data_IF_568849011778
#
_entry.id   IF_568849011778
#
_cell.length_a   1.000
_cell.length_b   1.000
_cell.length_c   1.000
_cell.angle_alpha   90.00
_cell.angle_beta   90.00
_cell.angle_gamma   90.00
#
_symmetry.space_group_name_H-M   'P 1'
#
loop_
_entity.id
_entity.type
_entity.pdbx_description
1 polymer ?
#
# COMPACT_ATOMS: atom_id res chain seq x y z
N UNK A 1 11.02 9.99 -4.92
CA UNK A 1 10.89 8.47 -5.42
C UNK A 1 10.16 8.55 -6.19
N UNK A 2 10.57 7.76 -7.44
CA UNK A 2 10.19 7.13 -8.61
C UNK A 2 9.37 5.85 -8.78
N UNK A 3 7.97 5.73 -8.92
CA UNK A 3 7.29 4.72 -8.57
C UNK A 3 7.09 3.96 -10.30
N UNK A 4 7.35 4.91 -11.25
CA UNK A 4 7.28 4.38 -12.58
C UNK A 4 7.79 2.87 -13.10
N UNK A 5 8.99 2.80 -12.70
CA UNK A 5 10.03 1.58 -12.52
C UNK A 5 9.15 0.59 -12.22
N UNK A 6 8.00 0.48 -11.22
CA UNK A 6 7.03 -0.68 -10.84
C UNK A 6 6.20 -0.85 -11.77
N UNK A 7 5.73 -0.21 -13.30
CA UNK A 7 4.95 0.14 -13.74
C UNK A 7 5.16 -0.92 -15.26
N UNK A 8 4.96 -2.16 -15.07
CA UNK A 8 5.30 -2.58 -16.90
C UNK A 8 5.29 -1.86 -18.09
N UNK A 9 4.58 -1.60 -18.30
CA UNK A 9 4.41 -0.43 -19.11
C UNK A 9 5.71 0.63 -19.59
N UNK A 10 6.09 1.25 -18.33
CA UNK A 10 7.43 1.51 -18.79
C UNK A 10 8.74 0.85 -18.55
N UNK A 11 8.63 -0.57 -18.88
CA UNK A 11 9.75 -1.52 -19.45
C UNK A 11 9.43 -1.93 -20.59
N UNK A 12 8.14 -1.49 -21.41
CA UNK A 12 7.95 -1.87 -22.64
C UNK A 12 7.49 -2.89 -22.60
N UNK A 13 7.02 -3.96 -21.79
CA UNK A 13 5.98 -4.67 -21.61
C UNK A 13 4.41 -4.81 -21.81
N UNK A 14 3.91 -5.66 -22.81
CA UNK A 14 2.26 -5.40 -23.41
C UNK A 14 1.51 -6.33 -22.21
N UNK A 15 2.65 -7.05 -21.00
CA UNK A 15 1.25 -7.68 -20.12
C UNK A 15 2.11 -7.38 -18.82
N UNK A 16 0.72 -7.40 -17.84
CA UNK A 16 0.78 -6.91 -16.58
C UNK A 16 2.13 -8.26 -15.74
N UNK A 17 2.77 -9.16 -16.31
CA UNK A 17 3.82 -9.79 -15.59
C UNK A 17 4.37 -9.13 -14.90
N UNK A 18 5.53 -8.11 -14.67
CA UNK A 18 6.08 -7.67 -13.88
C UNK A 18 6.11 -7.49 -12.14
N UNK A 19 6.76 -8.39 -11.39
CA UNK A 19 6.37 -8.29 -10.22
C UNK A 19 6.73 -6.78 -9.47
N UNK A 20 6.18 -6.54 -9.16
CA UNK A 20 6.58 -4.97 -8.43
C UNK A 20 6.30 -5.34 -6.66
N UNK A 21 7.72 -4.73 -5.97
CA UNK A 21 8.00 -4.53 -4.59
C UNK A 21 8.66 -2.90 -4.33
N UNK A 22 8.76 -2.80 -2.74
CA UNK A 22 9.56 -1.45 -1.62
C UNK A 22 10.71 -2.66 -2.18
N UNK A 23 10.45 -3.05 -1.34
CA UNK A 23 11.88 -4.30 -0.68
C UNK A 23 12.13 -5.71 -1.07
N UNK A 24 13.41 -6.31 -1.08
CA UNK A 24 13.61 -7.41 -1.14
C UNK A 24 14.91 -8.20 -0.26
N UNK A 25 15.46 -8.90 -0.36
CA UNK A 25 16.58 -9.61 0.08
C UNK A 25 17.71 -9.27 -0.43
N UNK A 26 17.32 -8.15 -1.26
CA UNK A 26 18.80 -7.33 -1.80
C UNK A 26 18.49 -6.17 -1.52
N UNK A 27 17.80 -5.35 -1.17
CA UNK A 27 17.56 -4.01 -0.92
C UNK A 27 17.28 -3.44 0.36
N UNK A 28 18.15 -2.30 0.59
CA UNK A 28 18.00 -1.73 2.09
C UNK A 28 16.45 -1.40 2.39
N UNK A 29 16.43 -1.91 3.60
CA UNK A 29 14.61 -1.38 4.11
C UNK A 29 13.94 -0.75 3.83
N UNK A 30 12.94 -0.32 3.61
CA UNK A 30 12.04 1.08 3.25
C UNK A 30 11.88 1.66 4.33
N UNK A 31 11.89 1.16 5.63
CA UNK A 31 11.39 1.63 6.92
C UNK A 31 12.63 2.19 7.52
N UNK A 32 13.60 1.01 7.47
CA UNK A 32 15.08 1.11 7.74
C UNK A 32 15.46 2.89 6.94
N UNK A 33 15.46 3.09 5.60
CA UNK A 33 15.41 4.25 4.71
C UNK A 33 14.86 5.44 5.09
N UNK A 34 13.67 5.35 5.33
CA UNK A 34 12.43 6.40 5.94
C UNK A 34 13.34 6.83 7.44
N UNK A 35 13.83 5.52 8.41
CA UNK A 35 13.91 6.16 9.57
C UNK A 35 15.29 6.66 9.64
N UNK A 36 16.41 6.52 8.80
CA UNK A 36 17.39 7.12 9.08
C UNK A 36 17.89 7.77 7.88
N UNK A 37 16.91 8.45 6.94
CA UNK A 37 17.50 9.44 6.14
C UNK A 37 16.42 10.23 5.61
N UNK A 38 14.85 9.79 6.45
CA UNK A 38 13.72 10.83 5.93
C UNK A 38 14.06 12.25 6.33
N UNK A 39 13.29 13.01 5.48
CA UNK A 39 13.54 14.50 5.44
C UNK A 39 12.36 14.92 6.68
N UNK A 40 12.38 16.16 6.83
CA UNK A 40 11.53 16.57 8.10
C UNK A 40 11.51 18.08 7.69
N UNK A 41 10.25 18.83 8.01
CA UNK A 41 9.91 20.15 7.63
C UNK A 41 9.23 20.47 9.01
N UNK A 42 8.93 21.75 9.63
CA UNK A 42 8.49 21.91 10.87
C UNK A 42 8.19 20.54 11.92
N UNK A 43 6.79 20.41 12.28
CA UNK A 43 6.31 19.42 13.26
C UNK A 43 7.07 18.03 12.60
N UNK A 44 6.63 18.07 10.90
CA UNK A 44 6.28 16.91 10.47
C UNK A 44 7.52 16.03 10.45
N UNK A 45 7.81 14.91 11.13
CA UNK A 45 9.27 14.54 11.29
C UNK A 45 9.27 13.19 10.44
N UNK A 46 9.92 12.52 9.34
CA UNK A 46 9.34 11.07 8.57
C UNK A 46 10.19 10.11 9.48
N UNK A 47 11.15 10.75 10.68
CA UNK A 47 12.13 9.19 10.79
C UNK A 47 11.35 9.05 12.24
N UNK A 48 10.17 9.67 12.99
CA UNK A 48 9.54 9.37 13.89
C UNK A 48 8.92 8.05 13.34
N UNK A 49 8.71 7.28 14.25
CA UNK A 49 8.10 5.86 14.04
C UNK A 49 6.17 5.99 13.57
N UNK A 50 5.46 6.73 14.25
CA UNK A 50 3.91 7.08 13.74
C UNK A 50 4.00 7.76 11.87
N UNK A 51 4.99 8.88 11.87
CA UNK A 51 5.12 9.09 10.67
C UNK A 51 6.07 8.07 9.42
N UNK A 52 6.48 7.24 10.00
CA UNK A 52 7.40 6.12 9.20
C UNK A 52 6.05 5.45 8.34
N UNK A 53 5.50 4.86 9.81
CA UNK A 53 4.01 4.35 9.09
C UNK A 53 3.16 4.88 8.27
N UNK A 54 2.95 5.77 8.49
CA UNK A 54 2.28 6.73 7.89
C UNK A 54 2.92 6.49 5.99
N UNK A 55 4.32 7.05 6.39
CA UNK A 55 4.69 7.11 4.81
C UNK A 55 4.66 5.68 3.85
N UNK A 56 4.69 4.81 4.99
CA UNK A 56 4.42 3.36 4.27
C UNK A 56 3.18 2.68 3.97
N UNK A 57 2.55 3.28 4.76
CA UNK A 57 0.97 3.37 3.94
C UNK A 57 0.62 4.01 2.53
N UNK A 58 0.76 5.11 2.69
CA UNK A 58 0.58 5.98 1.55
C UNK A 58 2.22 5.00 0.24
N UNK A 59 2.68 4.27 0.73
CA UNK A 59 3.86 4.27 -0.60
C UNK A 59 2.88 2.81 -0.70
N UNK A 60 2.32 1.74 0.06
CA UNK A 60 1.69 0.40 0.10
C UNK A 60 0.30 0.73 -1.21
N UNK A 61 -0.66 2.25 -0.37
CA UNK A 61 -1.02 2.28 -1.05
C UNK A 61 -0.78 2.36 -2.60
N UNK A 62 -0.05 3.11 -2.93
CA UNK A 62 0.26 3.11 -4.47
C UNK A 62 0.75 1.73 -4.86
N UNK A 63 1.53 1.17 -4.18
CA UNK A 63 2.27 -0.48 -4.56
C UNK A 63 1.23 -1.66 -4.72
N UNK A 64 0.48 -1.49 -3.55
CA UNK A 64 -0.62 -2.60 -4.55
C UNK A 64 -2.07 -2.35 -5.16
N UNK A 65 -2.01 -0.96 -5.98
CA UNK A 65 -2.65 -0.47 -7.16
C UNK A 65 -2.25 -0.06 -8.08
N UNK A 66 -0.47 -0.53 -8.45
CA UNK A 66 0.01 -0.51 -9.44
C UNK A 66 -0.89 -2.02 -10.39
N UNK A 67 -1.01 -1.45 -11.23
CA UNK A 67 -1.51 -3.23 -12.41
C UNK A 67 -0.19 -4.10 -12.27
N UNK A 68 -0.15 -5.50 -12.19
CA UNK A 68 0.72 -6.65 -12.04
C UNK A 68 0.71 -7.29 -11.13
N UNK A 69 1.83 -8.04 -10.56
CA UNK A 69 1.87 -9.38 -9.64
C UNK A 69 2.59 -8.40 -8.29
N UNK A 70 2.62 -9.03 -7.01
CA UNK A 70 3.02 -7.88 -5.98
C UNK A 70 3.79 -8.62 -5.50
N UNK A 71 5.14 -8.19 -4.35
CA UNK A 71 6.04 -9.46 -3.56
C UNK A 71 5.80 -8.27 -2.28
N UNK A 72 5.69 -8.92 -1.12
CA UNK A 72 6.14 -8.23 -0.06
C UNK A 72 6.93 -9.08 0.74
N UNK A 73 8.09 -8.45 1.56
CA UNK A 73 8.79 -9.10 2.32
C UNK A 73 9.14 -8.95 3.22
N UNK A 74 9.28 -10.02 4.09
CA UNK A 74 9.64 -10.35 5.80
C UNK A 74 9.10 -9.24 6.34
N UNK A 75 7.85 -8.80 7.34
CA UNK A 75 7.88 -8.02 8.15
C UNK A 75 7.77 -6.73 7.46
N UNK A 76 7.65 -6.48 5.94
CA UNK A 76 7.55 -5.35 5.71
C UNK A 76 6.51 -5.01 5.97
N UNK A 77 5.43 -5.93 6.55
CA UNK A 77 4.18 -5.04 6.40
C UNK A 77 3.60 -4.65 8.05
N UNK A 78 5.13 -4.91 8.25
CA UNK A 78 5.15 -4.56 10.17
C UNK A 78 6.32 -3.48 10.08
N UNK A 79 6.59 -2.39 9.26
CA UNK A 79 7.12 -2.04 9.32
C UNK A 79 8.89 -1.96 9.61
N UNK A 80 9.67 -3.70 8.90
CA UNK A 80 10.94 -3.51 9.90
C UNK A 80 11.72 -2.75 9.24
N UNK A 81 12.68 -2.26 9.94
CA UNK A 81 13.47 -0.83 10.16
C UNK A 81 15.02 -1.71 10.36
N UNK A 82 14.97 -2.84 10.64
CA UNK A 82 16.31 -3.28 10.42
C UNK A 82 16.98 -2.69 9.19
N UNK A 83 18.59 -2.72 9.30
CA UNK A 83 19.74 -2.26 7.75
C UNK A 83 19.47 -3.33 7.26
N UNK A 84 19.68 -4.04 6.01
CA UNK A 84 19.69 -5.56 5.67
C UNK A 84 21.56 -5.77 5.60
N UNK A 85 22.22 -4.98 6.44
CA UNK A 85 23.16 -5.04 6.78
C UNK A 85 23.74 -4.96 8.42
N UNK A 86 22.42 -5.72 9.35
CA UNK A 86 22.74 -6.13 10.25
C UNK A 86 21.74 -7.21 10.74
N UNK A 87 22.43 -8.18 10.86
CA UNK A 87 24.08 -7.99 12.07
C UNK A 87 25.55 -7.96 10.61
N UNK A 88 24.75 -8.61 9.20
CA UNK A 88 25.69 -8.66 8.67
C UNK A 88 24.48 -8.99 6.87
N UNK A 89 24.83 -8.99 5.48
CA UNK A 89 24.40 -8.32 4.12
C UNK A 89 23.41 -10.11 4.26
N UNK A 90 24.23 -11.09 4.50
CA UNK A 90 24.45 -12.69 4.41
C UNK A 90 23.95 -13.43 4.81
N UNK A 91 23.48 -12.42 6.43
CA UNK A 91 23.18 -13.23 7.54
C UNK A 91 21.73 -13.37 8.29
N UNK A 92 21.29 -14.50 8.27
CA UNK A 92 19.81 -14.38 9.49
C UNK A 92 19.81 -13.27 9.72
N UNK A 93 18.21 -12.87 9.15
CA UNK A 93 17.80 -11.48 9.89
C UNK A 93 16.75 -12.41 10.98
N UNK A 94 16.82 -11.33 12.01
CA UNK A 94 15.89 -11.10 13.30
C UNK A 94 14.42 -11.23 13.04
N UNK A 95 13.62 -12.24 13.68
CA UNK A 95 12.61 -12.43 13.88
C UNK A 95 11.79 -11.70 14.46
N UNK A 96 11.07 -10.47 14.06
CA UNK A 96 10.34 -9.51 14.99
C UNK A 96 9.39 -9.41 15.30
N UNK A 97 8.42 -10.91 16.14
CA UNK A 97 7.03 -10.33 16.51
C UNK A 97 6.39 -9.95 17.04
N UNK A 98 7.33 -9.42 18.00
CA UNK A 98 7.25 -8.15 18.77
C UNK A 98 7.17 -6.84 18.07
N UNK A 99 7.36 -6.93 17.31
CA UNK A 99 6.84 -5.18 16.40
C UNK A 99 5.09 -5.41 16.23
N UNK A 100 4.91 -6.69 16.28
CA UNK A 100 2.73 -6.60 16.42
C UNK A 100 2.11 -5.33 17.66
N UNK A 101 3.11 -5.76 18.80
CA UNK A 101 2.59 -5.43 19.34
C UNK A 101 2.73 -3.68 19.72
N UNK A 102 3.25 -3.33 18.90
CA UNK A 102 3.42 -1.85 18.45
C UNK A 102 2.09 -1.28 18.03
N UNK A 103 0.93 -0.24 18.36
CA UNK A 103 -0.02 -0.12 17.78
C UNK A 103 0.28 0.83 16.72
N UNK A 104 0.74 1.53 16.60
CA UNK A 104 1.64 2.03 14.94
C UNK A 104 2.13 0.97 14.04
N UNK A 105 2.57 0.13 14.20
CA UNK A 105 3.37 -0.85 13.47
C UNK A 105 1.69 -1.60 13.14
N UNK A 106 1.21 -1.98 13.78
CA UNK A 106 -0.26 -2.85 13.59
C UNK A 106 -0.89 -1.68 12.95
N UNK A 107 -1.42 -0.34 12.82
CA UNK A 107 -1.55 0.30 11.98
C UNK A 107 -1.45 -0.13 10.60
N UNK A 108 0.03 -0.35 10.71
CA UNK A 108 0.75 -0.69 9.13
C UNK A 108 0.04 -2.19 8.41
N UNK A 109 0.62 -3.11 9.42
CA UNK A 109 -0.55 -3.95 9.43
C UNK A 109 -1.90 -4.24 8.63
N UNK A 110 -2.94 -3.61 9.67
CA UNK A 110 -4.01 -3.15 9.00
C UNK A 110 -4.25 -2.54 7.81
N UNK A 111 -3.81 -1.88 7.17
CA UNK A 111 -3.61 -1.13 6.20
C UNK A 111 -3.68 -1.38 4.69
N UNK A 112 -2.64 -2.85 4.93
CA UNK A 112 -1.85 -3.70 4.25
C UNK A 112 -2.80 -4.81 4.11
N UNK A 113 -3.16 -5.20 4.68
CA UNK A 113 -4.25 -6.36 4.82
C UNK A 113 -5.87 -5.71 4.10
N UNK A 114 -5.92 -4.49 4.38
CA UNK A 114 -7.05 -3.80 3.88
C UNK A 114 -7.07 -3.43 2.29
N UNK A 115 -5.35 -2.81 1.92
CA UNK A 115 -5.02 -3.08 0.55
C UNK A 115 -5.31 -4.12 -0.38
N UNK A 116 -4.36 -5.35 0.36
CA UNK A 116 -4.67 -6.65 -0.65
C UNK A 116 -5.73 -7.05 -0.54
N UNK A 117 -6.89 -6.77 0.52
CA UNK A 117 -8.28 -7.46 0.45
C UNK A 117 -9.24 -6.45 -1.10
N UNK A 118 -8.86 -5.17 -1.06
CA UNK A 118 -9.55 -4.16 -1.83
C UNK A 118 -9.14 -5.10 -3.21
N UNK A 119 -7.62 -4.70 -3.36
CA UNK A 119 -7.03 -5.83 -4.45
C UNK A 119 -7.57 -6.90 -5.45
N UNK A 120 -8.19 -7.52 -4.13
CA UNK A 120 -8.33 -9.20 -4.56
C UNK A 120 -10.37 -9.02 -4.73
N UNK A 121 -10.52 -8.05 -4.32
CA UNK A 121 -11.93 -8.27 -4.07
C UNK A 121 -12.86 -7.23 -5.76
N UNK A 122 -11.83 -5.91 -5.65
CA UNK A 122 -12.60 -5.33 -6.61
C UNK A 122 -11.89 -5.54 -7.88
N UNK A 123 -12.68 -5.98 -9.34
CA UNK A 123 -11.56 -6.07 -10.58
C UNK A 123 -10.90 -4.38 -11.11
N UNK A 124 -11.24 -3.30 -10.72
CA UNK A 124 -10.78 -2.05 -10.99
C UNK A 124 -9.48 -2.11 -10.66
N UNK A 125 -9.12 -2.72 -9.58
CA UNK A 125 -7.41 -2.68 -8.94
C UNK A 125 -6.69 -3.54 -9.61
N UNK A 126 -6.94 -4.24 -11.26
CA UNK A 126 -6.19 -5.21 -11.65
C UNK A 126 -6.69 -5.08 -13.07
N UNK A 127 -6.98 -4.13 -13.36
CA UNK A 127 -7.13 -3.66 -14.69
C UNK A 127 -5.70 -3.39 -15.52
N UNK A 128 -5.93 -3.58 -17.14
CA UNK A 128 -5.69 -2.87 -17.54
C UNK A 128 -5.62 -1.49 -18.17
N UNK A 129 -6.14 -1.23 -17.90
CA UNK A 129 -7.01 0.28 -18.41
C UNK A 129 -6.45 1.56 -17.28
N UNK A 130 -5.34 2.05 -17.39
CA UNK A 130 -4.96 2.95 -16.26
C UNK A 130 -3.89 3.50 -16.75
N UNK A 131 -4.02 5.18 -16.58
CA UNK A 131 -2.87 6.34 -16.49
C UNK A 131 -2.38 6.31 -15.22
N UNK A 132 -1.50 7.48 -15.45
CA UNK A 132 -0.67 7.47 -14.09
C UNK A 132 0.03 8.68 -13.72
N UNK A 133 0.74 9.24 -12.83
CA UNK A 133 1.48 10.32 -12.70
C UNK A 133 2.37 9.40 -11.48
N UNK A 134 3.51 9.08 -11.44
CA UNK A 134 4.18 8.42 -10.22
C UNK A 134 5.72 8.83 -10.33
N UNK A 135 6.10 10.24 -10.95
CA UNK A 135 7.37 10.77 -11.01
C UNK A 135 6.86 11.62 -10.11
N UNK A 136 7.88 12.37 -9.55
CA UNK A 136 7.11 13.42 -8.65
C UNK A 136 6.69 13.84 -7.64
N UNK A 137 6.38 14.49 -6.54
CA UNK A 137 5.78 14.19 -5.30
C UNK A 137 4.17 14.26 -5.10
N UNK A 138 3.55 15.02 -5.96
CA UNK A 138 2.34 14.16 -6.20
C UNK A 138 2.35 13.10 -6.92
N UNK A 139 1.79 12.00 -6.23
CA UNK A 139 0.97 11.11 -7.62
C UNK A 139 -0.30 10.84 -7.67
N UNK A 140 -0.32 10.07 -8.96
CA UNK A 140 -1.78 9.26 -9.02
C UNK A 140 -1.92 8.38 -9.74
N UNK A 141 -2.76 7.35 -9.78
CA UNK A 141 -2.84 6.25 -10.71
C UNK A 141 -4.75 6.38 -10.87
N UNK A 142 -4.97 6.44 -11.80
CA UNK A 142 -6.35 6.50 -12.45
C UNK A 142 -6.50 5.04 -13.20
N UNK A 143 -7.61 4.14 -12.59
CA UNK A 143 -7.86 3.06 -13.01
C UNK A 143 -9.28 2.99 -13.50
N UNK A 144 -9.66 2.08 -14.71
CA UNK A 144 -10.62 2.56 -15.05
C UNK A 144 -11.44 0.98 -15.43
N UNK A 145 -12.26 0.58 -15.44
CA UNK A 145 -13.36 -0.88 -15.61
C UNK A 145 -14.27 -0.10 -16.43
N UNK A 146 -15.30 -1.34 -16.87
CA UNK A 146 -16.91 -0.63 -17.38
C UNK A 146 -17.45 0.36 -16.55
N UNK A 147 -18.04 -0.26 -15.12
CA UNK A 147 -18.76 0.35 -14.68
C UNK A 147 -17.76 1.17 -13.64
N UNK A 148 -16.79 1.04 -13.02
CA UNK A 148 -16.13 1.07 -12.06
C UNK A 148 -14.97 1.92 -12.15
N UNK A 149 -14.65 3.32 -12.13
CA UNK A 149 -13.06 4.15 -11.99
C UNK A 149 -13.20 4.60 -10.55
N UNK A 150 -11.75 3.98 -10.54
CA UNK A 150 -10.90 4.50 -9.34
C UNK A 150 -9.86 5.66 -9.15
N UNK A 151 -9.33 6.35 -8.75
CA UNK A 151 -8.44 7.43 -8.52
C UNK A 151 -7.43 7.43 -7.14
N UNK A 152 -6.52 7.12 -7.35
CA UNK A 152 -5.46 7.01 -6.53
C UNK A 152 -4.40 8.09 -6.21
N UNK A 153 -4.55 9.01 -4.90
CA UNK A 153 -3.62 10.06 -5.46
C UNK A 153 -2.68 10.39 -3.69
N UNK A 154 -1.35 11.01 -3.55
CA UNK A 154 -1.36 11.11 -2.67
C UNK A 154 -0.13 11.92 -2.98
N UNK A 155 0.06 12.83 -1.05
CA UNK A 155 1.45 13.90 -1.45
C UNK A 155 2.45 13.00 -0.69
N UNK A 156 3.79 13.61 -1.55
CA UNK A 156 4.37 12.34 -0.95
C UNK A 156 5.81 13.86 -0.14
N UNK A 157 5.24 15.31 -0.66
CA UNK A 157 6.30 16.65 0.30
C UNK A 157 6.15 15.95 1.87
N UNK A 158 7.47 16.63 2.54
CA UNK A 158 6.96 16.93 3.92
C UNK A 158 6.68 18.08 4.08
N UNK A 159 5.45 18.60 3.03
CA UNK A 159 4.74 20.05 3.89
C UNK A 159 3.61 19.97 2.83
N UNK A 160 2.36 20.51 3.48
CA UNK A 160 1.48 20.59 2.57
C UNK A 160 1.51 21.27 0.88
N UNK A 161 0.84 20.86 -0.01
CA UNK A 161 0.83 21.35 -1.15
C UNK A 161 -0.04 20.72 -2.37
N UNK A 162 -0.39 20.99 -3.35
CA UNK A 162 -1.63 20.84 -4.38
C UNK A 162 -1.03 18.75 -4.63
N UNK A 163 -2.19 18.58 -5.19
CA UNK A 163 -2.15 17.28 -5.58
C UNK A 163 -2.78 17.16 -7.01
N UNK A 164 -2.95 16.31 -7.56
CA UNK A 164 -3.94 16.34 -9.24
C UNK A 164 -4.66 15.17 -9.45
N UNK A 165 -5.33 14.80 -8.72
CA UNK A 165 -6.44 13.38 -8.70
C UNK A 165 -6.57 13.44 -10.45
N UNK A 166 -6.85 14.23 -11.09
CA UNK A 166 -7.49 13.93 -12.48
C UNK A 166 -8.89 13.17 -12.62
N UNK A 167 -9.30 13.31 -12.06
CA UNK A 167 -10.49 12.45 -12.01
C UNK A 167 -11.14 11.83 -13.62
N UNK A 168 -11.76 10.91 -13.40
CA UNK A 168 -11.71 10.41 -15.33
C UNK A 168 -13.35 10.84 -15.31
N UNK A 169 -13.94 11.81 -14.51
CA UNK A 169 -15.56 12.49 -14.65
C UNK A 169 -15.70 13.34 -13.25
N UNK A 170 -16.78 14.55 -13.93
CA UNK A 170 -17.24 15.04 -12.61
C UNK A 170 -18.26 14.10 -11.62
N UNK A 171 -18.60 14.34 -10.58
CA UNK A 171 -19.77 13.87 -9.75
C UNK A 171 -19.01 13.34 -8.11
N UNK A 172 -20.05 12.41 -7.90
CA UNK A 172 -19.66 12.09 -6.17
C UNK A 172 -18.53 11.24 -6.61
N UNK A 173 -17.86 10.98 -5.81
CA UNK A 173 -16.71 10.25 -5.55
C UNK A 173 -16.12 9.76 -4.07
N UNK A 174 -16.46 8.71 -3.78
CA UNK A 174 -16.27 8.12 -2.16
C UNK A 174 -15.07 7.22 -1.93
N UNK A 175 -14.40 7.92 -0.92
CA UNK A 175 -13.00 7.66 -0.48
C UNK A 175 -12.91 5.92 0.43
N UNK A 176 -12.76 5.27 -0.08
CA UNK A 176 -12.61 3.81 0.85
C UNK A 176 -11.74 3.47 1.67
N UNK A 177 -10.68 4.13 2.24
CA UNK A 177 -10.40 4.37 3.25
C UNK A 177 -11.21 5.18 4.17
N UNK A 178 -11.45 6.09 4.37
CA UNK A 178 -12.48 7.21 5.25
C UNK A 178 -13.57 7.01 5.21
N UNK A 179 -14.46 6.55 4.04
CA UNK A 179 -15.74 6.38 4.37
C UNK A 179 -16.78 7.35 3.76
N UNK A 180 -15.67 8.86 3.39
CA UNK A 180 -16.18 9.68 3.21
C UNK A 180 -16.66 10.17 1.77
N UNK A 181 -17.31 11.27 1.24
CA UNK A 181 -17.32 11.44 0.10
C UNK A 181 -17.10 12.97 -0.81
N UNK A 182 -16.77 12.58 -2.05
CA UNK A 182 -16.45 14.52 -2.79
C UNK A 182 -17.03 14.59 -4.16
N UNK A 183 -17.89 15.95 -3.93
CA UNK A 183 -18.41 16.05 -4.87
C UNK A 183 -17.25 16.94 -6.34
N UNK A 184 -16.77 15.98 -6.94
CA UNK A 184 -15.70 17.11 -7.70
C UNK A 184 -16.85 17.53 -9.26
N UNK A 185 -16.40 18.73 -9.34
CA UNK A 185 -17.10 19.86 -9.80
C UNK A 185 -16.36 20.06 -11.34
N UNK A 186 -15.13 19.94 -10.68
CA UNK A 186 -14.04 20.11 -12.11
C UNK A 186 -13.37 19.04 -11.88
N UNK A 187 -12.89 17.98 -13.02
CA UNK A 187 -12.34 16.99 -12.68
C UNK A 187 -10.70 17.10 -12.47
N UNK A 188 -10.16 18.28 -13.43
CA UNK A 188 -8.79 18.30 -13.46
C UNK A 188 -8.29 19.22 -12.17
N UNK A 189 -9.53 20.19 -11.17
CA UNK A 189 -8.81 20.95 -10.65
C UNK A 189 -7.92 20.21 -9.19
N UNK A 190 -6.90 20.93 -8.72
CA UNK A 190 -6.22 20.17 -7.62
C UNK A 190 -6.87 20.37 -6.38
N UNK A 191 -6.47 19.47 -5.41
CA UNK A 191 -6.61 19.44 -4.22
C UNK A 191 -5.26 19.51 -3.27
N UNK A 192 -5.69 20.51 -2.12
CA UNK A 192 -4.67 20.47 -1.35
C UNK A 192 -4.69 19.91 0.10
N UNK A 193 -3.45 18.68 0.34
CA UNK A 193 -3.06 17.81 0.84
C UNK A 193 -2.16 17.91 1.78
N UNK A 194 -2.14 17.68 3.08
CA UNK A 194 -1.41 17.72 4.29
C UNK A 194 -0.22 16.91 3.51
N UNK A 195 1.00 16.60 4.47
CA UNK A 195 1.86 16.12 4.10
C UNK A 195 1.84 14.32 4.50
N UNK A 196 2.18 13.89 3.30
CA UNK A 196 1.78 12.09 3.30
C UNK A 196 0.83 11.85 3.50
N UNK A 197 -0.67 12.92 3.34
CA UNK A 197 -1.83 12.15 2.99
C UNK A 197 -2.50 11.60 1.76
N UNK A 198 -3.01 10.98 1.08
CA UNK A 198 -3.69 10.23 0.58
C UNK A 198 -5.01 9.38 0.51
N UNK A 199 -5.59 8.85 -0.94
CA UNK A 199 -6.80 8.89 -1.16
C UNK A 199 -7.00 7.46 -1.89
N UNK A 200 -7.79 6.82 -1.83
CA UNK A 200 -8.30 5.89 -2.49
C UNK A 200 -9.50 6.18 -3.23
N UNK A 201 -10.35 7.18 -4.37
CA UNK A 201 -11.75 7.35 -4.14
C UNK A 201 -11.84 6.49 -5.26
N UNK A 202 -13.68 6.08 -5.04
CA UNK A 202 -14.14 5.45 -6.08
C UNK A 202 -15.42 6.03 -6.75
N UNK A 203 -15.59 5.91 -8.36
CA UNK A 203 -17.36 6.51 -8.50
C UNK A 203 -18.39 5.89 -8.16
N UNK A 204 -18.25 4.61 -7.73
CA UNK A 204 -18.94 3.97 -7.00
C UNK A 204 -18.65 3.58 -5.63
N UNK A 205 -19.80 3.59 -4.64
CA UNK A 205 -19.43 3.15 -3.16
C UNK A 205 -19.43 2.25 -2.82
N UNK A 206 -17.93 1.12 -2.73
CA UNK A 206 -17.04 -0.06 -2.57
C UNK A 206 -17.94 0.08 -1.22
N UNK A 207 -18.62 0.99 -0.31
CA UNK A 207 -18.12 0.52 1.18
C UNK A 207 -16.94 0.84 1.71
N UNK A 208 -17.21 1.00 3.15
CA UNK A 208 -15.51 1.51 4.05
C UNK A 208 -14.46 0.04 4.25
N UNK A 209 -13.04 0.38 3.98
CA UNK A 209 -12.45 -0.38 4.33
C UNK A 209 -12.94 -0.92 5.73
N UNK A 210 -12.10 -2.30 6.02
CA UNK A 210 -12.90 -3.40 7.14
C UNK A 210 -10.78 -3.13 7.45
N UNK A 211 -10.47 -2.32 8.64
CA UNK A 211 -9.20 -2.59 9.33
C UNK A 211 -9.12 -3.50 9.96
N UNK A 212 -9.49 -4.88 9.68
CA UNK A 212 -9.15 -6.19 10.84
C UNK A 212 -7.70 -6.44 11.28
N UNK A 213 -7.66 -6.45 12.06
CA UNK A 213 -5.73 -7.26 12.91
C UNK A 213 -6.07 -8.62 13.01
N UNK A 214 -5.28 -9.54 13.01
CA UNK A 214 -4.77 -10.93 13.88
C UNK A 214 -5.92 -11.00 14.69
N UNK A 215 -5.87 -9.91 15.82
CA UNK A 215 -6.72 -10.12 17.15
C UNK A 215 -7.80 -10.27 17.16
N UNK A 216 -8.79 -9.83 15.99
CA UNK A 216 -10.20 -8.68 15.80
C UNK A 216 -10.81 -10.08 15.05
N UNK A 217 -9.87 -11.44 14.28
CA UNK A 217 -9.80 -12.46 13.70
C UNK A 217 -10.35 -13.83 14.75
N UNK A 218 -11.98 -13.55 14.89
CA UNK A 218 -12.40 -14.84 16.24
C UNK A 218 -12.12 -16.00 15.54
N UNK A 219 -11.04 -16.63 16.82
CA UNK A 219 -11.18 -18.23 15.89
C UNK A 219 -12.39 -19.03 15.99
N UNK A 220 -12.64 -19.34 14.64
CA UNK A 220 -13.27 -20.15 14.60
C UNK A 220 -12.49 -21.35 14.47
N UNK A 221 -12.91 -22.54 15.26
CA UNK A 221 -11.96 -23.64 15.03
C UNK A 221 -11.44 -24.33 14.07
N UNK A 222 -10.43 -23.77 13.43
CA UNK A 222 -10.23 -24.33 12.13
C UNK A 222 -10.08 -25.84 12.43
N UNK A 223 -11.01 -26.96 11.78
CA UNK A 223 -10.43 -28.09 11.26
C UNK A 223 -9.34 -28.09 10.47
N UNK A 224 -8.13 -28.35 11.32
CA UNK A 224 -6.80 -28.54 10.42
C UNK A 224 -7.32 -30.15 9.64
N UNK A 225 -7.34 -29.87 8.10
CA UNK A 225 -7.93 -31.52 7.33
C UNK A 225 -6.37 -31.22 6.58
N UNK A 226 -5.14 -32.16 6.71
CA UNK A 226 -4.42 -32.62 6.43
C UNK A 226 -5.01 -33.35 4.65
N UNK A 227 -4.84 -33.29 3.74
CA UNK A 227 -5.12 -33.79 2.67
C UNK A 227 -4.07 -33.67 1.85
N UNK A 228 -3.09 -34.95 1.10
CA UNK A 228 -3.81 -36.01 1.60
C UNK A 228 -3.27 -36.23 2.79
N UNK A 229 -3.76 -37.16 3.35
CA UNK A 229 -3.14 -37.98 4.46
C UNK A 229 -2.44 -39.49 4.27
N UNK A 230 -1.18 -39.21 4.22
CA UNK A 230 0.02 -40.62 3.96
C UNK A 230 0.33 -41.36 5.17
N UNK A 231 -0.46 -40.82 6.25
CA UNK A 231 -0.31 -41.74 7.50
C UNK A 231 -0.92 -42.90 7.53
N UNK A 232 -0.62 -44.02 7.87
CA UNK A 232 -1.80 -45.38 8.31
C UNK A 232 -2.07 -45.18 9.55
N UNK A 233 -2.16 -43.71 10.36
CA UNK A 233 -3.49 -43.01 11.18
C UNK A 233 -2.41 -42.93 12.10
N UNK A 234 -1.30 -43.15 12.49
CA UNK A 234 -0.58 -42.54 13.90
C UNK A 234 0.49 -41.08 13.34
N UNK A 235 0.01 -40.47 13.75
CA UNK A 235 0.79 -38.86 13.48
C UNK A 235 1.30 -38.90 15.34
N UNK A 236 2.35 -38.42 15.72
CA UNK A 236 2.91 -38.23 16.86
C UNK A 236 2.83 -36.63 16.94
#
# INVERSE_FOLDING_TARGET
>A
SDFKWGVYKERGWSNKHLITYSESHDEERSAYKIKTYGNISGGYNTTNLATMVDRKILTNAFLFTIPGPKMTYMFEELGYDKSINDPCRICEKSILWSYYASTHRKRLYKYTAALINMRNTYGVFKTDNFIYALNGDSKRINLSVPDTNATVVGNFRVTPGDVYPNFQHTGTWYDYFTGDSIVVTNATAPLTYQPGEWHVYTDVNLGKASLIGMDEIKHQPSRIALFPNPSNGIVE
#
